data_IF_312210251433
#
_entry.id   IF_312210251433
#
_cell.length_a   1.000
_cell.length_b   1.000
_cell.length_c   1.000
_cell.angle_alpha   90.00
_cell.angle_beta   90.00
_cell.angle_gamma   90.00
#
_symmetry.space_group_name_H-M   'P 1'
#
loop_
_entity.id
_entity.type
_entity.pdbx_description
1 polymer ?
#
# COMPACT_ATOMS: atom_id res chain seq x y z
N UNK A 1 -9.99 3.10 -37.49
CA UNK A 1 -11.44 4.02 -36.46
C UNK A 1 -11.11 4.75 -35.89
N UNK A 2 -11.38 6.18 -36.24
CA UNK A 2 -10.87 7.30 -35.30
C UNK A 2 -11.15 7.30 -34.14
N UNK A 3 -10.69 7.94 -33.38
CA UNK A 3 -11.11 8.46 -32.00
C UNK A 3 -11.37 9.86 -32.68
N UNK A 4 -13.15 10.35 -31.78
CA UNK A 4 -13.52 11.46 -32.11
C UNK A 4 -13.98 11.84 -30.69
N UNK A 5 -14.47 12.49 -29.90
CA UNK A 5 -14.56 13.71 -28.94
C UNK A 5 -13.47 13.49 -27.39
N UNK A 6 -12.88 14.67 -27.80
CA UNK A 6 -12.80 15.72 -26.56
C UNK A 6 -12.27 17.13 -27.24
N UNK A 7 -12.93 17.72 -28.00
CA UNK A 7 -12.53 18.91 -27.91
C UNK A 7 -13.57 20.06 -26.84
N UNK A 8 -12.47 20.58 -25.97
CA UNK A 8 -12.62 21.98 -25.61
C UNK A 8 -11.30 22.68 -24.88
N UNK A 9 -10.72 23.06 -25.82
CA UNK A 9 -10.07 24.26 -25.90
C UNK A 9 -10.43 25.70 -25.40
N UNK A 10 -9.74 26.54 -24.97
CA UNK A 10 -10.39 27.92 -24.62
C UNK A 10 -10.80 27.86 -23.03
N UNK A 11 -10.72 29.11 -22.16
CA UNK A 11 -10.31 30.30 -22.49
C UNK A 11 -9.82 30.65 -21.21
N UNK A 12 -8.69 30.94 -21.36
CA UNK A 12 -7.38 32.37 -20.62
C UNK A 12 -8.53 33.16 -20.27
N UNK A 13 -8.76 33.22 -18.93
CA UNK A 13 -9.29 34.22 -17.85
C UNK A 13 -8.40 35.05 -18.02
N UNK A 14 -8.28 35.90 -18.96
CA UNK A 14 -7.59 37.36 -18.71
C UNK A 14 -8.64 38.13 -18.25
N UNK A 15 -8.48 38.51 -17.13
CA UNK A 15 -9.30 39.47 -16.23
C UNK A 15 -8.91 40.47 -16.71
N UNK A 16 -10.01 40.85 -17.57
CA UNK A 16 -9.82 42.37 -18.70
C UNK A 16 -10.10 43.64 -17.49
N UNK A 17 -9.06 44.23 -16.62
CA UNK A 17 -9.30 45.12 -16.05
C UNK A 17 -9.82 46.57 -16.87
N UNK A 18 -10.63 47.32 -17.20
CA UNK A 18 -10.92 48.48 -17.31
C UNK A 18 -10.38 48.87 -18.62
N UNK A 19 -11.15 49.04 -19.83
CA UNK A 19 -10.91 50.11 -20.44
C UNK A 19 -10.57 51.34 -19.56
N UNK A 20 -9.13 51.94 -19.43
CA UNK A 20 -8.64 52.88 -19.20
C UNK A 20 -9.47 54.20 -19.67
N UNK A 21 -9.98 55.00 -19.91
CA UNK A 21 -9.96 56.65 -20.26
C UNK A 21 -10.56 56.82 -21.87
N UNK A 22 -11.21 56.57 -21.75
CA UNK A 22 -11.68 57.54 -23.50
C UNK A 22 -11.60 58.91 -22.27
N UNK A 23 -10.64 59.63 -23.28
CA UNK A 23 -9.94 61.01 -22.29
C UNK A 23 -10.56 61.73 -23.60
N UNK A 24 -11.89 62.38 -23.25
CA UNK A 24 -12.47 63.60 -23.83
C UNK A 24 -12.35 64.25 -25.28
N UNK A 25 -13.83 64.08 -25.72
CA UNK A 25 -13.87 64.57 -26.98
C UNK A 25 -15.02 65.35 -26.80
N UNK A 26 -14.90 67.32 -26.76
CA UNK A 26 -15.54 67.86 -27.35
C UNK A 26 -17.02 68.46 -26.19
N UNK A 27 -16.65 68.77 -25.12
CA UNK A 27 -17.76 69.32 -23.94
C UNK A 27 -18.38 70.33 -24.58
N UNK A 28 -19.42 70.88 -25.65
CA UNK A 28 -20.28 71.07 -26.22
C UNK A 28 -21.37 70.98 -26.65
N UNK A 29 -21.80 69.30 -26.51
CA UNK A 29 -23.26 68.89 -26.50
C UNK A 29 -23.64 67.91 -25.49
N UNK A 30 -23.19 68.52 -23.78
CA UNK A 30 -23.98 67.94 -22.92
C UNK A 30 -25.53 68.36 -22.84
N UNK A 31 -26.63 67.49 -23.39
CA UNK A 31 -28.18 67.46 -22.38
C UNK A 31 -28.24 67.94 -21.63
N UNK A 32 -28.72 69.41 -20.89
CA UNK A 32 -28.85 69.46 -20.03
C UNK A 32 -30.36 68.69 -19.41
N UNK A 33 -30.65 68.33 -17.38
CA UNK A 33 -31.59 67.60 -17.59
C UNK A 33 -32.75 68.30 -17.91
N UNK A 34 -33.63 66.95 -18.22
CA UNK A 34 -35.27 67.92 -18.81
C UNK A 34 -35.94 68.94 -17.56
N UNK A 35 -35.57 67.97 -16.10
CA UNK A 35 -35.97 69.05 -15.36
C UNK A 35 -35.51 70.30 -15.27
N UNK A 36 -34.24 70.90 -15.43
CA UNK A 36 -33.59 71.95 -15.47
C UNK A 36 -33.77 72.73 -16.27
N UNK A 37 -33.82 72.16 -17.86
CA UNK A 37 -34.14 72.76 -18.93
C UNK A 37 -36.08 73.30 -18.99
N UNK A 38 -36.98 72.26 -18.28
CA UNK A 38 -38.50 72.94 -18.04
C UNK A 38 -38.05 73.87 -17.29
N UNK A 39 -37.46 74.10 -16.32
CA UNK A 39 -37.09 74.76 -14.63
C UNK A 39 -36.19 76.36 -15.63
N UNK A 40 -35.44 76.42 -16.19
CA UNK A 40 -35.19 77.43 -16.64
C UNK A 40 -35.79 78.01 -17.86
N UNK A 41 -36.53 77.37 -18.61
CA UNK A 41 -37.46 77.93 -19.75
C UNK A 41 -38.89 78.57 -18.76
N UNK A 42 -39.31 78.45 -17.85
CA UNK A 42 -40.53 78.48 -16.98
C UNK A 42 -39.87 80.26 -16.25
N UNK A 43 -38.17 80.10 -15.53
CA UNK A 43 -37.97 81.34 -14.99
C UNK A 43 -37.24 82.24 -15.96
N UNK A 44 -36.88 82.15 -17.44
CA UNK A 44 -36.55 82.61 -18.47
C UNK A 44 -38.28 83.82 -18.98
N UNK A 45 -39.09 82.75 -18.85
CA UNK A 45 -40.22 83.68 -19.41
C UNK A 45 -40.94 84.59 -18.42
N UNK A 46 -40.41 84.22 -16.84
CA UNK A 46 -40.95 85.39 -16.45
C UNK A 46 -40.23 86.29 -15.81
N UNK A 47 -38.76 85.98 -15.70
CA UNK A 47 -38.01 87.37 -16.42
C UNK A 47 -38.23 88.33 -17.61
N UNK A 48 -38.79 87.73 -18.71
CA UNK A 48 -39.34 88.60 -20.09
C UNK A 48 -40.40 89.13 -19.25
N UNK A 49 -41.67 88.44 -18.39
CA UNK A 49 -42.40 89.53 -18.09
C UNK A 49 -42.13 90.53 -17.41
N UNK A 50 -41.59 90.56 -16.41
CA UNK A 50 -40.88 91.53 -15.40
C UNK A 50 -39.92 92.45 -15.82
N UNK A 51 -39.16 92.21 -17.07
CA UNK A 51 -38.54 93.50 -18.11
C UNK A 51 -39.81 94.20 -18.87
N UNK A 52 -40.69 93.25 -19.24
CA UNK A 52 -41.90 94.27 -20.20
C UNK A 52 -42.41 94.72 -18.82
N UNK A 53 -42.64 94.91 -17.69
CA UNK A 53 -43.10 95.55 -16.43
C UNK A 53 -42.50 96.70 -15.75
N UNK A 54 -41.55 96.23 -15.56
CA UNK A 54 -40.14 97.01 -15.07
C UNK A 54 -38.91 97.61 -15.51
N UNK A 55 -39.04 96.79 -16.58
CA UNK A 55 -37.60 97.56 -17.37
C UNK A 55 -36.19 96.57 -16.70
N UNK A 56 -35.32 96.21 -17.91
CA UNK A 56 -34.52 95.62 -17.89
C UNK A 56 -33.47 95.21 -16.52
N UNK A 57 -33.28 96.91 -15.89
CA UNK A 57 -32.23 97.10 -14.67
C UNK A 57 -32.75 96.13 -13.37
N UNK A 58 -34.37 96.09 -13.66
CA UNK A 58 -34.48 95.43 -12.51
C UNK A 58 -33.88 93.41 -12.41
N UNK A 59 -33.45 92.59 -13.54
CA UNK A 59 -33.49 91.63 -13.66
C UNK A 59 -32.05 91.24 -13.39
N UNK A 60 -31.03 92.62 -14.16
CA UNK A 60 -30.02 92.28 -14.76
C UNK A 60 -28.97 92.12 -13.71
N UNK A 61 -28.98 91.79 -12.36
CA UNK A 61 -27.85 91.60 -11.27
C UNK A 61 -28.42 90.23 -10.85
N UNK A 62 -29.70 89.80 -11.43
CA UNK A 62 -30.51 88.38 -10.61
C UNK A 62 -29.97 87.24 -11.53
N UNK A 63 -30.07 88.18 -12.84
CA UNK A 63 -29.88 86.64 -13.95
C UNK A 63 -28.79 86.26 -13.97
N UNK A 64 -27.35 86.32 -13.78
CA UNK A 64 -26.03 85.58 -13.63
C UNK A 64 -26.41 84.74 -12.32
N UNK A 65 -27.07 84.97 -11.00
CA UNK A 65 -27.40 83.99 -9.93
C UNK A 65 -27.67 82.90 -10.23
N UNK A 66 -29.26 83.54 -11.19
CA UNK A 66 -30.08 82.57 -11.67
C UNK A 66 -29.27 81.23 -12.58
N UNK A 67 -28.89 82.20 -13.44
CA UNK A 67 -27.87 81.14 -14.35
C UNK A 67 -26.56 79.97 -13.42
N UNK A 68 -26.22 80.91 -12.48
CA UNK A 68 -25.36 79.89 -11.93
C UNK A 68 -25.92 78.82 -11.09
N UNK A 69 -27.48 79.10 -10.09
CA UNK A 69 -27.65 78.15 -9.30
C UNK A 69 -28.31 76.59 -10.60
N UNK A 70 -28.57 77.58 -11.79
CA UNK A 70 -29.43 76.14 -12.76
C UNK A 70 -28.12 75.84 -13.58
N UNK A 71 -27.03 75.71 -13.19
CA UNK A 71 -25.91 75.50 -14.05
C UNK A 71 -25.46 74.50 -12.87
N UNK A 72 -25.55 74.82 -11.50
CA UNK A 72 -24.99 73.94 -9.95
C UNK A 72 -25.83 72.93 -10.08
N UNK A 73 -27.32 73.20 -10.43
CA UNK A 73 -28.55 72.14 -10.44
C UNK A 73 -28.29 71.22 -11.35
N UNK A 74 -27.92 71.46 -12.65
CA UNK A 74 -27.65 70.68 -13.79
C UNK A 74 -26.21 69.84 -13.43
N UNK A 75 -25.21 70.14 -12.78
CA UNK A 75 -24.16 69.49 -12.49
C UNK A 75 -24.35 68.49 -11.22
N UNK A 76 -25.61 68.85 -10.20
CA UNK A 76 -25.75 67.77 -9.34
C UNK A 76 -26.89 66.60 -10.01
N UNK A 77 -27.36 66.90 -10.83
CA UNK A 77 -28.11 66.01 -11.77
C UNK A 77 -27.52 65.22 -12.78
N UNK A 78 -26.32 65.62 -13.17
CA UNK A 78 -25.23 64.52 -13.84
C UNK A 78 -24.91 63.90 -12.47
N UNK A 79 -24.07 64.23 -11.66
CA UNK A 79 -23.33 63.37 -10.60
C UNK A 79 -24.28 62.83 -10.04
N UNK A 80 -25.50 62.66 -9.51
CA UNK A 80 -26.79 61.78 -9.11
C UNK A 80 -26.95 60.80 -9.89
N UNK A 81 -27.04 61.07 -11.38
CA UNK A 81 -27.14 60.06 -12.30
C UNK A 81 -26.16 58.80 -12.33
N UNK A 82 -24.81 60.05 -12.49
CA UNK A 82 -23.22 58.77 -12.31
C UNK A 82 -23.36 58.17 -10.96
N UNK A 83 -23.62 58.14 -10.37
CA UNK A 83 -23.75 57.85 -8.82
C UNK A 83 -24.57 56.59 -8.96
N UNK A 84 -26.29 56.80 -9.82
CA UNK A 84 -26.93 55.95 -9.98
C UNK A 84 -26.71 54.62 -11.17
N UNK A 85 -25.50 54.93 -11.88
CA UNK A 85 -24.99 54.14 -12.48
C UNK A 85 -24.07 53.05 -11.73
N UNK A 86 -22.97 53.73 -11.10
CA UNK A 86 -21.82 53.02 -10.15
C UNK A 86 -22.31 52.33 -9.44
N UNK A 87 -24.29 52.46 -8.39
CA UNK A 87 -24.48 51.90 -7.27
C UNK A 87 -25.22 50.77 -8.40
N UNK A 88 -25.60 50.74 -9.30
CA UNK A 88 -26.21 49.51 -10.23
C UNK A 88 -25.74 48.49 -10.77
N UNK A 89 -24.35 49.20 -10.66
CA UNK A 89 -22.85 48.29 -11.32
C UNK A 89 -22.47 47.62 -10.09
N UNK A 90 -22.56 47.72 -8.68
CA UNK A 90 -21.75 47.54 -7.33
C UNK A 90 -22.88 46.45 -7.35
N UNK A 91 -24.18 46.39 -7.34
CA UNK A 91 -25.18 45.86 -6.96
C UNK A 91 -25.07 44.52 -7.64
N UNK A 92 -25.38 44.86 -9.15
CA UNK A 92 -24.53 43.81 -10.43
C UNK A 92 -23.30 42.30 -9.87
N UNK A 93 -22.28 43.47 -9.29
CA UNK A 93 -20.92 43.30 -9.05
C UNK A 93 -21.09 41.81 -7.67
N UNK A 94 -22.24 42.52 -6.91
CA UNK A 94 -22.59 41.88 -5.52
C UNK A 94 -23.12 40.46 -5.65
N UNK A 95 -24.44 41.04 -6.44
CA UNK A 95 -25.12 39.39 -6.85
C UNK A 95 -24.32 38.23 -7.48
N UNK A 96 -23.29 38.44 -8.77
CA UNK A 96 -22.44 37.96 -8.88
C UNK A 96 -21.11 37.32 -7.76
N UNK A 97 -20.86 38.06 -6.98
CA UNK A 97 -20.15 37.59 -6.20
C UNK A 97 -21.54 36.43 -4.72
N UNK A 98 -22.17 36.90 -4.65
CA UNK A 98 -23.29 36.12 -3.94
C UNK A 98 -23.49 34.86 -4.95
N UNK A 99 -23.68 34.63 -6.06
CA UNK A 99 -23.88 33.26 -7.23
C UNK A 99 -22.47 32.33 -7.05
N UNK A 100 -21.85 33.18 -6.55
CA UNK A 100 -19.94 32.61 -7.01
C UNK A 100 -19.66 31.99 -5.21
N UNK A 101 -19.62 32.83 -4.81
CA UNK A 101 -19.81 32.13 -2.91
C UNK A 101 -20.79 30.67 -2.74
N UNK A 102 -22.21 30.67 -3.24
CA UNK A 102 -22.89 29.81 -3.05
C UNK A 102 -22.36 28.49 -3.82
N UNK A 103 -22.10 28.88 -4.73
CA UNK A 103 -21.18 27.62 -5.78
C UNK A 103 -20.06 27.25 -4.97
N UNK A 104 -19.31 28.05 -4.75
CA UNK A 104 -18.10 27.30 -3.88
C UNK A 104 -18.13 26.39 -2.33
N UNK A 105 -18.95 27.42 -2.00
CA UNK A 105 -19.63 26.75 -0.59
C UNK A 105 -20.79 25.60 -0.90
N UNK A 106 -21.19 24.98 -2.32
CA UNK A 106 -21.15 23.96 -2.13
C UNK A 106 -20.67 22.44 -2.59
N UNK A 107 -19.46 23.09 -3.64
CA UNK A 107 -18.62 22.28 -3.45
C UNK A 107 -17.65 22.17 -2.65
N UNK A 108 -17.14 23.30 -1.57
CA UNK A 108 -16.71 22.44 -0.86
C UNK A 108 -17.27 21.55 0.36
N UNK A 109 -18.49 21.50 0.30
CA UNK A 109 -19.45 20.98 1.27
C UNK A 109 -19.06 18.94 0.34
N UNK A 110 -19.63 19.39 -0.97
CA UNK A 110 -19.34 17.87 -1.95
C UNK A 110 -17.86 17.66 -1.17
N UNK A 111 -16.56 18.38 -1.29
CA UNK A 111 -15.51 17.89 -1.44
C UNK A 111 -15.16 17.48 0.01
N UNK A 112 -15.78 17.45 0.95
CA UNK A 112 -15.83 17.42 2.64
C UNK A 112 -16.16 16.29 2.79
N UNK A 113 -17.49 15.97 2.25
CA UNK A 113 -18.50 14.56 2.07
C UNK A 113 -17.71 13.60 1.38
N UNK A 114 -17.28 13.84 0.27
CA UNK A 114 -15.98 12.74 -0.40
C UNK A 114 -14.64 12.47 0.25
N UNK A 115 -14.26 13.59 1.22
CA UNK A 115 -13.05 13.48 1.97
C UNK A 115 -13.52 12.39 3.49
N UNK A 116 -14.91 12.59 3.96
CA UNK A 116 -14.95 11.50 4.83
C UNK A 116 -14.91 10.15 4.21
N UNK A 117 -16.09 9.85 3.50
CA UNK A 117 -16.02 9.01 2.77
C UNK A 117 -14.84 8.31 2.27
N UNK A 118 -13.73 8.42 1.97
CA UNK A 118 -12.66 8.31 1.39
C UNK A 118 -12.03 7.57 3.09
N UNK A 119 -12.16 8.54 3.92
CA UNK A 119 -11.85 8.32 5.15
C UNK A 119 -11.84 7.08 5.81
N UNK A 120 -13.56 6.90 5.93
CA UNK A 120 -14.49 5.98 6.09
C UNK A 120 -13.77 4.51 5.25
N UNK A 121 -13.41 4.39 4.22
CA UNK A 121 -12.96 3.56 3.03
C UNK A 121 -11.74 3.16 3.35
N UNK A 122 -10.93 3.88 3.55
CA UNK A 122 -9.21 3.34 4.38
C UNK A 122 -9.57 3.03 5.97
N UNK A 123 -10.32 3.50 6.54
CA UNK A 123 -10.72 2.85 7.97
C UNK A 123 -11.10 1.60 8.02
N UNK A 124 -11.72 1.07 7.29
CA UNK A 124 -12.56 -0.28 6.90
C UNK A 124 -10.89 -0.97 6.40
N UNK A 125 -10.48 -0.80 5.46
CA UNK A 125 -9.35 -1.44 5.06
C UNK A 125 -8.03 -1.73 6.08
N UNK A 126 -7.78 -0.68 6.56
CA UNK A 126 -6.69 -0.75 7.74
C UNK A 126 -7.20 -1.72 8.89
N UNK A 127 -8.72 -1.90 9.01
CA UNK A 127 -9.33 -2.74 9.65
C UNK A 127 -9.20 -4.48 9.49
N UNK A 128 -9.76 -4.28 8.24
CA UNK A 128 -9.10 -5.80 7.19
C UNK A 128 -7.66 -6.42 7.46
N UNK A 129 -6.70 -5.48 7.13
CA UNK A 129 -5.36 -5.19 7.00
C UNK A 129 -5.02 -6.03 8.07
N UNK A 130 -5.60 -5.29 9.39
CA UNK A 130 -5.05 -5.78 10.52
C UNK A 130 -5.49 -6.98 11.00
N UNK A 131 -6.56 -7.49 10.82
CA UNK A 131 -7.43 -8.98 11.41
C UNK A 131 -6.32 -9.58 10.25
N UNK A 132 -5.75 -9.72 9.06
CA UNK A 132 -5.20 -10.21 8.15
C UNK A 132 -4.17 -10.61 9.23
N UNK A 133 -2.98 -9.54 9.88
CA UNK A 133 -2.06 -9.65 9.64
C UNK A 133 -2.03 -10.33 11.19
N UNK A 134 -3.22 -10.27 12.50
CA UNK A 134 -3.57 -11.05 13.39
C UNK A 134 -3.87 -12.68 13.12
N UNK A 135 -4.50 -12.89 12.23
CA UNK A 135 -4.64 -14.05 11.31
C UNK A 135 -3.09 -14.97 11.29
N UNK A 136 -2.07 -14.49 10.43
CA UNK A 136 -0.78 -14.74 9.66
C UNK A 136 0.20 -14.72 11.17
N UNK A 137 0.07 -13.52 12.36
CA UNK A 137 0.90 -14.19 13.45
C UNK A 137 0.25 -15.48 14.36
N UNK A 138 -0.92 -15.79 14.18
CA UNK A 138 -1.53 -17.11 14.98
C UNK A 138 -0.63 -17.93 13.75
N UNK A 139 -1.06 -17.98 12.61
CA UNK A 139 -0.36 -19.33 11.93
C UNK A 139 0.72 -19.19 12.19
N UNK A 140 1.75 -18.23 12.51
CA UNK A 140 3.29 -18.16 12.49
C UNK A 140 3.73 -19.14 13.68
N UNK A 141 3.00 -18.68 14.82
CA UNK A 141 3.64 -19.21 15.96
C UNK A 141 2.79 -20.75 16.22
N UNK A 142 1.76 -20.82 15.35
CA UNK A 142 1.82 -22.13 15.49
C UNK A 142 2.64 -23.65 14.86
N UNK A 143 3.53 -22.75 13.24
CA UNK A 143 4.59 -23.31 12.78
C UNK A 143 6.03 -23.57 12.78
N UNK A 144 5.88 -22.21 13.78
CA UNK A 144 7.18 -22.70 14.66
C UNK A 144 6.90 -23.42 15.53
N UNK A 145 5.93 -23.56 16.28
CA UNK A 145 6.08 -24.94 17.27
C UNK A 145 5.70 -26.23 16.79
N UNK A 146 5.25 -26.22 15.32
CA UNK A 146 5.43 -27.60 14.75
C UNK A 146 6.67 -27.96 14.24
N UNK A 147 7.37 -26.59 13.69
CA UNK A 147 8.81 -26.74 13.08
C UNK A 147 9.67 -27.27 14.64
N UNK A 148 9.70 -26.75 15.59
CA UNK A 148 10.32 -27.02 16.65
C UNK A 148 9.67 -28.68 17.55
N UNK A 149 8.96 -29.01 17.08
CA UNK A 149 8.59 -30.56 17.62
C UNK A 149 9.30 -31.64 16.71
N UNK A 150 8.98 -31.13 14.98
CA UNK A 150 9.73 -31.96 14.45
C UNK A 150 11.16 -32.01 14.61
N UNK A 151 11.83 -31.10 14.86
CA UNK A 151 13.42 -30.38 14.76
C UNK A 151 13.83 -31.65 16.41
N UNK A 152 12.97 -31.78 17.25
CA UNK A 152 13.25 -32.21 18.74
C UNK A 152 12.73 -33.86 18.22
N UNK A 153 11.96 -34.14 17.18
CA UNK A 153 11.66 -35.23 17.29
C UNK A 153 12.71 -35.77 16.02
N UNK A 154 13.49 -35.14 14.69
CA UNK A 154 14.15 -35.70 14.14
C UNK A 154 15.82 -36.15 15.32
N UNK A 155 16.31 -35.11 16.07
CA UNK A 155 17.15 -35.13 17.11
C UNK A 155 17.14 -36.17 17.60
N UNK A 156 15.79 -36.96 17.85
CA UNK A 156 16.01 -38.10 19.14
C UNK A 156 16.03 -39.68 18.04
N UNK A 157 15.59 -39.23 16.75
CA UNK A 157 16.10 -40.48 16.05
C UNK A 157 17.50 -40.58 15.58
N UNK A 158 18.08 -39.12 15.17
CA UNK A 158 19.83 -39.29 14.86
C UNK A 158 20.47 -39.83 16.11
N UNK A 159 19.65 -39.47 17.56
CA UNK A 159 20.64 -40.06 18.79
C UNK A 159 20.44 -41.69 19.00
N UNK A 160 19.10 -42.00 18.45
CA UNK A 160 19.15 -43.70 18.09
C UNK A 160 20.07 -44.08 16.88
N UNK A 161 20.23 -43.81 16.12
CA UNK A 161 20.54 -44.11 14.57
C UNK A 161 22.04 -44.13 15.38
N UNK A 162 22.83 -42.98 16.29
CA UNK A 162 23.91 -42.87 16.59
C UNK A 162 25.04 -44.03 17.55
N UNK A 163 23.44 -44.58 18.42
CA UNK A 163 23.65 -45.57 19.08
C UNK A 163 23.95 -46.61 18.43
N UNK A 164 22.82 -47.04 17.78
CA UNK A 164 23.38 -48.47 16.51
C UNK A 164 24.21 -48.30 15.84
N UNK A 165 24.76 -46.96 15.25
CA UNK A 165 25.98 -47.44 15.05
C UNK A 165 27.22 -48.03 15.66
N UNK A 166 27.16 -47.08 16.98
CA UNK A 166 28.26 -47.82 17.94
C UNK A 166 28.22 -48.91 18.32
N UNK A 167 26.55 -49.33 18.59
CA UNK A 167 26.33 -51.33 18.51
C UNK A 167 27.21 -51.77 17.40
N UNK A 168 27.03 -51.56 16.19
CA UNK A 168 27.46 -52.26 15.12
C UNK A 168 29.15 -51.78 14.88
N UNK A 169 29.81 -51.06 15.66
CA UNK A 169 31.14 -50.67 15.28
C UNK A 169 31.91 -51.38 16.32
N UNK A 170 30.84 -51.69 17.62
CA UNK A 170 31.38 -52.81 18.65
C UNK A 170 31.75 -53.98 18.42
N UNK A 171 30.34 -54.64 17.14
CA UNK A 171 30.23 -56.21 16.81
C UNK A 171 30.96 -56.16 16.04
N UNK A 172 31.53 -55.27 15.05
CA UNK A 172 32.23 -55.31 14.19
C UNK A 172 33.89 -55.58 15.10
N UNK A 173 33.93 -54.66 15.78
CA UNK A 173 35.56 -55.20 16.48
C UNK A 173 35.35 -56.14 17.55
N UNK A 174 34.64 -56.55 17.91
CA UNK A 174 34.41 -58.14 18.34
C UNK A 174 34.30 -58.96 17.27
N UNK A 175 33.82 -59.33 16.50
CA UNK A 175 33.96 -60.30 14.85
C UNK A 175 35.75 -59.92 14.68
N UNK A 176 36.08 -59.17 14.21
CA UNK A 176 37.70 -58.57 13.81
C UNK A 176 38.64 -59.55 14.75
N UNK A 177 38.70 -59.25 16.17
CA UNK A 177 38.75 -60.24 17.37
C UNK A 177 39.29 -61.50 16.97
N UNK A 178 37.78 -61.88 16.61
CA UNK A 178 37.67 -62.92 16.80
C UNK A 178 37.84 -64.29 15.56
N UNK A 179 37.74 -63.26 14.68
CA UNK A 179 39.18 -63.66 13.25
C UNK A 179 39.86 -63.55 13.17
N UNK A 180 41.24 -62.83 14.12
CA UNK A 180 42.43 -62.84 14.41
C UNK A 180 43.05 -64.21 15.01
N UNK A 181 42.31 -64.28 16.44
CA UNK A 181 41.76 -65.00 17.06
C UNK A 181 42.12 -66.31 16.74
N UNK A 182 41.33 -66.67 15.72
CA UNK A 182 41.07 -68.08 15.14
C UNK A 182 42.19 -68.08 13.71
N UNK A 183 42.39 -66.75 13.12
CA UNK A 183 43.80 -67.05 12.70
C UNK A 183 45.12 -67.90 13.34
N UNK A 184 45.25 -67.03 14.33
CA UNK A 184 46.22 -67.19 15.30
C UNK A 184 46.04 -68.86 15.80
N UNK A 185 44.82 -69.31 16.35
CA UNK A 185 44.83 -70.87 16.39
C UNK A 185 45.30 -71.72 15.54
N UNK A 186 44.82 -71.42 14.25
CA UNK A 186 45.07 -72.38 12.86
C UNK A 186 46.25 -71.92 12.59
N UNK A 187 46.86 -70.61 12.93
CA UNK A 187 48.50 -71.05 12.56
C UNK A 187 49.47 -72.29 13.66
N UNK A 188 49.04 -71.98 15.24
CA UNK A 188 49.52 -72.77 16.48
C UNK A 188 49.08 -74.14 16.06
N UNK A 189 48.08 -74.51 15.18
CA UNK A 189 47.85 -76.18 14.95
C UNK A 189 48.88 -76.76 13.88
N UNK A 190 48.76 -75.48 12.53
CA UNK A 190 49.91 -76.02 11.30
C UNK A 190 51.34 -76.44 11.82
N UNK A 191 51.74 -75.13 13.06
CA UNK A 191 53.09 -75.69 13.50
C UNK A 191 52.83 -76.98 14.58
N UNK A 192 52.39 -77.16 15.42
CA UNK A 192 52.17 -78.25 16.16
C UNK A 192 52.15 -79.68 15.51
N UNK A 193 50.73 -79.84 14.55
CA UNK A 193 50.55 -80.65 13.77
C UNK A 193 51.79 -81.16 12.38
N UNK A 194 52.74 -80.15 12.28
CA UNK A 194 53.41 -79.53 10.99
C UNK A 194 52.67 -79.47 9.41
N UNK A 195 53.00 -79.12 8.79
CA UNK A 195 52.67 -78.21 7.53
C UNK A 195 51.67 -79.46 6.54
N UNK A 196 52.31 -80.31 6.28
CA UNK A 196 52.02 -81.46 5.41
C UNK A 196 50.72 -82.26 6.25
N UNK A 197 50.63 -82.50 7.55
CA UNK A 197 49.42 -83.05 8.08
C UNK A 197 48.55 -82.02 8.27
N UNK A 198 48.25 -81.15 8.21
CA UNK A 198 47.83 -79.72 8.59
C UNK A 198 46.88 -79.56 7.03
N UNK A 199 47.63 -79.69 6.25
CA UNK A 199 46.50 -79.33 4.54
C UNK A 199 45.85 -80.43 4.40
N UNK A 200 46.25 -82.13 5.28
CA UNK A 200 45.59 -82.90 4.50
C UNK A 200 44.24 -83.07 5.86
N UNK A 201 43.91 -82.02 6.96
CA UNK A 201 43.21 -82.30 7.28
C UNK A 201 41.88 -80.74 6.80
N UNK A 202 42.63 -79.43 6.20
CA UNK A 202 42.09 -78.34 6.06
C UNK A 202 41.52 -78.78 4.81
N UNK A 203 41.62 -79.72 4.16
CA UNK A 203 40.95 -80.42 2.99
C UNK A 203 39.91 -81.46 2.86
N UNK A 204 39.36 -81.62 4.17
CA UNK A 204 38.48 -83.05 4.29
C UNK A 204 36.83 -81.87 4.62
N UNK A 205 36.43 -82.18 3.48
CA UNK A 205 34.58 -81.49 3.35
C UNK A 205 34.05 -81.37 4.72
N UNK A 206 33.76 -80.36 5.36
CA UNK A 206 32.75 -79.98 5.86
C UNK A 206 31.30 -80.28 6.21
N UNK A 207 30.62 -80.80 6.48
CA UNK A 207 29.68 -81.45 6.80
C UNK A 207 28.36 -80.74 6.28
N UNK A 208 28.01 -80.10 5.32
CA UNK A 208 27.28 -79.37 4.31
C UNK A 208 25.86 -79.25 5.42
N UNK A 209 25.40 -78.74 6.17
CA UNK A 209 23.79 -78.58 6.46
C UNK A 209 23.64 -76.82 6.84
N UNK A 210 23.02 -76.99 5.34
CA UNK A 210 21.65 -76.21 5.22
C UNK A 210 21.65 -74.74 6.17
N UNK A 211 22.36 -73.95 5.28
CA UNK A 211 21.92 -72.43 5.55
C UNK A 211 21.86 -71.82 3.98
N UNK A 212 20.77 -72.07 3.58
CA UNK A 212 20.18 -71.58 1.85
C UNK A 212 19.05 -71.02 1.54
N UNK A 213 18.59 -70.15 3.23
CA UNK A 213 17.43 -69.60 2.59
C UNK A 213 16.81 -68.52 3.16
N UNK A 214 16.23 -67.34 2.67
CA UNK A 214 16.37 -65.83 3.17
C UNK A 214 17.34 -64.80 3.19
N UNK A 215 17.60 -64.83 1.72
CA UNK A 215 18.27 -62.81 1.33
C UNK A 215 17.30 -62.73 -0.18
N UNK A 216 16.06 -62.53 0.14
CA UNK A 216 15.16 -62.46 -0.88
C UNK A 216 13.63 -61.73 -0.30
N UNK A 217 13.10 -60.94 -0.02
CA UNK A 217 11.60 -60.51 -1.01
C UNK A 217 10.43 -60.83 0.09
N UNK A 218 10.18 -59.54 0.07
CA UNK A 218 8.69 -59.30 0.49
C UNK A 218 7.85 -59.11 1.98
N UNK A 219 7.47 -57.92 2.00
CA UNK A 219 6.03 -57.29 2.29
C UNK A 219 4.87 -58.65 1.93
N UNK A 220 4.37 -59.02 2.85
CA UNK A 220 3.18 -60.06 2.63
C UNK A 220 2.39 -60.15 4.25
N UNK A 221 1.61 -60.03 4.32
CA UNK A 221 0.41 -60.39 5.15
C UNK A 221 0.77 -62.16 5.15
N UNK A 222 0.66 -62.87 6.58
CA UNK A 222 -0.62 -63.57 6.87
C UNK A 222 -0.87 -64.37 7.84
N UNK A 223 -1.42 -63.45 9.09
CA UNK A 223 -1.45 -64.52 10.12
C UNK A 223 -2.43 -66.17 10.21
N UNK A 224 -1.35 -66.57 10.93
CA UNK A 224 -1.88 -67.99 11.33
C UNK A 224 -1.22 -68.67 11.69
N UNK A 225 -0.75 -68.91 13.59
CA UNK A 225 -0.26 -70.00 14.04
C UNK A 225 0.87 -70.28 14.60
N UNK A 226 1.50 -69.14 15.05
CA UNK A 226 2.67 -69.67 16.34
C UNK A 226 2.81 -68.64 17.57
N UNK A 227 2.02 -69.29 18.96
CA UNK A 227 1.99 -67.86 19.32
C UNK A 227 2.42 -68.76 21.03
N UNK A 228 3.72 -67.85 21.49
CA UNK A 228 4.41 -68.36 22.74
C UNK A 228 5.52 -67.74 22.92
N UNK A 229 6.42 -67.48 21.45
CA UNK A 229 7.85 -66.76 22.05
C UNK A 229 8.33 -65.50 21.48
N UNK A 230 7.83 -65.67 20.13
CA UNK A 230 7.66 -63.97 19.27
C UNK A 230 7.63 -63.19 20.17
N UNK A 231 6.39 -63.39 21.40
CA UNK A 231 5.89 -61.81 21.90
C UNK A 231 6.49 -61.25 22.84
N UNK A 232 7.24 -61.85 23.18
CA UNK A 232 7.96 -61.13 24.67
C UNK A 232 9.40 -59.69 23.30
N UNK A 233 9.89 -60.41 22.57
CA UNK A 233 10.86 -58.96 21.40
C UNK A 233 10.11 -58.47 20.87
N UNK A 234 8.77 -58.67 20.08
CA UNK A 234 7.74 -57.73 19.92
C UNK A 234 6.97 -56.84 20.80
N UNK A 235 6.71 -57.36 21.51
CA UNK A 235 6.32 -56.28 22.62
C UNK A 235 7.64 -55.00 22.86
N UNK A 236 8.46 -55.25 23.34
CA UNK A 236 9.44 -54.63 23.38
C UNK A 236 9.70 -53.55 22.25
N UNK A 237 9.88 -53.85 21.07
CA UNK A 237 10.21 -53.17 19.33
C UNK A 237 8.64 -52.64 19.42
N UNK A 238 7.48 -53.28 19.43
CA UNK A 238 6.20 -52.41 19.19
C UNK A 238 5.79 -51.35 20.27
N UNK A 239 6.00 -51.27 21.50
CA UNK A 239 5.73 -50.56 22.53
C UNK A 239 6.12 -48.86 22.30
N UNK A 240 7.52 -48.58 21.60
CA UNK A 240 8.01 -47.89 21.10
C UNK A 240 7.07 -46.76 19.78
N UNK A 241 7.32 -47.63 18.90
CA UNK A 241 6.05 -47.34 17.50
C UNK A 241 4.84 -47.06 17.97
N UNK A 242 3.95 -47.53 18.37
CA UNK A 242 2.87 -47.20 18.85
C UNK A 242 2.37 -46.28 19.79
N UNK A 243 3.51 -45.56 20.50
CA UNK A 243 3.76 -44.54 20.84
C UNK A 243 3.73 -43.40 19.96
N UNK A 244 4.41 -43.52 19.22
CA UNK A 244 5.08 -42.75 17.83
C UNK A 244 3.53 -42.27 16.96
N UNK A 245 3.08 -43.54 16.93
CA UNK A 245 1.61 -43.44 15.58
C UNK A 245 0.86 -43.10 16.48
N UNK A 246 0.40 -42.68 17.63
CA UNK A 246 -0.57 -41.94 18.46
C UNK A 246 0.16 -40.69 18.50
N UNK A 247 0.55 -39.86 18.67
CA UNK A 247 1.38 -38.77 18.52
C UNK A 247 1.04 -37.92 17.06
N UNK A 248 1.59 -39.19 16.09
CA UNK A 248 1.44 -38.52 14.76
C UNK A 248 -0.02 -38.14 14.26
N UNK A 249 -0.85 -39.02 14.72
CA UNK A 249 -2.62 -39.06 14.45
C UNK A 249 -2.86 -37.83 15.54
N UNK A 250 -2.20 -37.12 16.33
CA UNK A 250 -2.71 -36.06 16.87
C UNK A 250 -2.47 -35.32 16.19
N UNK A 251 -1.22 -34.81 15.52
CA UNK A 251 -0.60 -33.83 14.64
C UNK A 251 -1.23 -33.92 13.15
N UNK A 252 -2.01 -34.95 12.85
CA UNK A 252 -2.82 -35.15 11.53
C UNK A 252 -3.75 -34.83 11.57
N UNK A 253 -4.90 -34.34 12.54
CA UNK A 253 -6.24 -34.38 12.32
C UNK A 253 -6.58 -33.08 11.32
N UNK A 254 -6.54 -32.82 10.37
CA UNK A 254 -6.79 -31.98 9.35
C UNK A 254 -8.25 -31.44 9.80
N UNK A 255 -9.07 -31.61 10.75
CA UNK A 255 -10.56 -31.53 11.08
C UNK A 255 -10.17 -30.05 11.97
N UNK A 256 -8.94 -29.80 12.87
CA UNK A 256 -8.98 -28.99 13.65
C UNK A 256 -8.76 -27.59 13.15
N UNK A 257 -8.15 -27.67 12.10
CA UNK A 257 -8.13 -26.19 11.51
C UNK A 257 -9.02 -25.29 11.22
N UNK A 258 -10.08 -26.20 10.66
CA UNK A 258 -11.56 -25.53 10.09
C UNK A 258 -12.49 -25.03 11.43
N UNK A 259 -11.76 -25.73 12.75
CA UNK A 259 -12.80 -25.18 13.92
C UNK A 259 -11.68 -24.32 15.05
N UNK A 260 -10.86 -23.87 14.58
CA UNK A 260 -10.11 -23.20 15.24
C UNK A 260 -10.28 -21.51 14.88
N UNK A 261 -9.80 -21.62 13.54
CA UNK A 261 -9.46 -20.33 12.40
C UNK A 261 -11.04 -19.79 11.79
N UNK A 262 -11.73 -20.19 11.79
CA UNK A 262 -13.34 -20.15 10.93
C UNK A 262 -12.78 -19.91 9.52
N UNK A 263 -13.60 -19.68 8.77
CA UNK A 263 -14.00 -19.87 7.63
C UNK A 263 -13.28 -19.36 6.41
N UNK A 264 -12.05 -18.25 7.34
CA UNK A 264 -11.35 -17.23 6.70
C UNK A 264 -9.80 -17.66 6.46
N UNK A 265 -9.22 -18.56 7.29
CA UNK A 265 -8.19 -19.65 6.67
C UNK A 265 -8.13 -20.21 5.32
N UNK A 266 -9.61 -20.58 4.75
CA UNK A 266 -9.34 -20.99 3.59
C UNK A 266 -9.90 -19.54 2.66
N UNK A 267 -10.79 -19.05 2.66
CA UNK A 267 -10.31 -17.61 1.56
C UNK A 267 -9.08 -17.03 1.59
N UNK A 268 -8.46 -16.85 2.61
CA UNK A 268 -7.17 -16.41 2.27
C UNK A 268 -5.89 -17.00 1.57
N UNK A 269 -6.23 -18.43 1.13
CA UNK A 269 -5.80 -19.21 -0.15
C UNK A 269 -6.07 -19.05 -1.57
N UNK A 270 -7.19 -18.48 -1.29
CA UNK A 270 -8.33 -18.94 -2.87
C UNK A 270 -8.32 -17.65 -3.08
N UNK A 271 -7.96 -16.22 -2.98
CA UNK A 271 -7.36 -14.86 -3.44
C UNK A 271 -6.64 -14.69 -4.84
N UNK A 272 -7.18 -14.79 -5.97
CA UNK A 272 -6.51 -14.83 -7.53
C UNK A 272 -5.56 -13.72 -7.61
N UNK A 273 -3.96 -14.33 -7.32
CA UNK A 273 -3.06 -13.12 -7.97
C UNK A 273 -2.91 -12.55 -9.03
N UNK A 274 -4.00 -11.33 -8.96
CA UNK A 274 -3.73 -10.35 -10.33
C UNK A 274 -2.74 -9.71 -10.49
N UNK A 275 -1.73 -10.31 -11.07
CA UNK A 275 -0.46 -9.35 -11.45
C UNK A 275 -0.88 -8.15 -12.35
N UNK A 276 -0.61 -7.11 -12.05
CA UNK A 276 -0.60 -5.91 -12.49
C UNK A 276 -0.09 -4.13 -11.97
N UNK A 277 1.02 -5.02 -11.34
CA UNK A 277 2.48 -3.76 -11.51
C UNK A 277 2.78 -2.80 -12.57
N UNK A 278 2.02 -2.42 -13.29
CA UNK A 278 2.10 -1.69 -14.69
C UNK A 278 2.99 0.10 -14.20
N UNK A 279 4.54 -0.54 -13.94
CA UNK A 279 5.92 0.22 -13.86
C UNK A 279 5.64 1.67 -14.48
N UNK A 280 5.56 2.57 -13.72
CA UNK A 280 5.75 4.15 -13.30
C UNK A 280 7.02 4.72 -13.60
N UNK A 281 7.14 4.76 -14.97
CA UNK A 281 8.78 5.31 -15.09
C UNK A 281 8.71 7.12 -15.15
N UNK A 282 9.46 7.98 -13.81
CA UNK A 282 9.59 9.19 -14.19
C UNK A 282 10.80 9.45 -14.87
N UNK A 283 11.26 10.30 -15.82
CA UNK A 283 12.54 11.04 -15.94
C UNK A 283 12.93 11.89 -15.43
N UNK A 284 14.57 11.42 -15.26
CA UNK A 284 15.57 11.96 -14.43
C UNK A 284 15.79 13.20 -15.48
N UNK A 285 15.50 14.24 -14.94
CA UNK A 285 16.56 15.89 -16.01
C UNK A 285 18.08 15.93 -15.13
N UNK A 286 19.02 15.56 -15.97
CA UNK A 286 20.37 15.65 -16.03
C UNK A 286 20.41 17.39 -15.39
N UNK A 287 21.47 17.97 -14.26
CA UNK A 287 22.28 18.99 -14.07
C UNK A 287 23.58 18.71 -13.55
N UNK A 288 24.05 19.06 -14.53
CA UNK A 288 25.52 18.76 -14.52
C UNK A 288 26.49 19.40 -13.25
N UNK A 289 27.42 18.97 -12.54
CA UNK A 289 28.08 19.79 -11.21
C UNK A 289 29.18 20.97 -11.50
N UNK A 290 28.95 21.80 -10.58
CA UNK A 290 29.66 22.82 -10.66
C UNK A 290 31.21 22.43 -9.90
N UNK A 291 32.20 22.76 -10.21
CA UNK A 291 33.57 22.84 -9.91
C UNK A 291 33.58 23.65 -8.63
N UNK A 292 33.61 23.53 -7.35
CA UNK A 292 34.44 24.00 -5.87
C UNK A 292 35.75 23.77 -5.80
N UNK A 293 36.20 25.02 -5.70
CA UNK A 293 37.79 25.09 -5.40
C UNK A 293 38.30 24.88 -3.88
N UNK A 294 39.01 23.43 -3.50
CA UNK A 294 39.58 23.08 -2.27
C UNK A 294 40.94 24.72 -1.86
N UNK A 295 40.52 25.37 -1.02
CA UNK A 295 41.57 26.31 -0.94
C UNK A 295 42.19 26.00 0.87
N UNK A 296 43.57 25.33 0.86
CA UNK A 296 44.64 24.75 1.84
C UNK A 296 44.44 25.78 2.64
N UNK A 297 44.51 25.46 3.99
CA UNK A 297 44.97 26.86 5.28
C UNK A 297 46.47 26.39 6.06
N UNK A 298 47.07 27.69 5.94
CA UNK A 298 47.98 27.20 6.06
C UNK A 298 48.86 26.76 7.40
N UNK A 299 50.39 26.59 7.90
CA UNK A 299 50.78 26.09 8.67
C UNK A 299 50.93 27.18 10.13
N UNK A 300 50.57 26.74 10.94
CA UNK A 300 51.32 27.49 12.31
C UNK A 300 51.62 26.25 13.75
N UNK A 301 52.84 26.66 13.64
CA UNK A 301 53.63 26.62 15.00
C UNK A 301 52.91 25.38 16.04
N UNK A 302 53.48 24.86 16.74
CA UNK A 302 54.47 24.18 18.00
C UNK A 302 55.08 23.12 17.96
#
# INVERSE_FOLDING_TARGET
MPNKNNPNIVIVLQVVYGTTGSVGSGDDSRVMSDKVQLLASSIYKEFETMIQKSGEDSVKNLMPLVVNVLESLDLAYLEKEEYSVDLEMLKEDNEQLITQYEREKQLRRAQDQKCLEIEDTLMEQIRELESKIESLESIMRMLELKAKNASDHAARLEEREADQKNEFDKLHERYNVLLRTHIDHMERTKYLMGSDKFEMMQNMPLPSQQLRTKIGMATSLDAGTIRGVSDLISAHMSQSTTIDVNLANHISNEADWQEEFGQSGAEILQSPRDDSSSVIESPRVEQQPESLVEEAPPNADV
#
